data_IF_049823726572
#
_entry.id   IF_049823726572
#
_cell.length_a   1.000
_cell.length_b   1.000
_cell.length_c   1.000
_cell.angle_alpha   90.00
_cell.angle_beta   90.00
_cell.angle_gamma   90.00
#
_symmetry.space_group_name_H-M   'P 1'
#
loop_
_entity.id
_entity.type
_entity.pdbx_description
1 polymer ?
#
# COMPACT_ATOMS: atom_id res chain seq x y z
N UNK A 1 15.52 -1.74 -1.55
CA UNK A 1 14.38 -2.42 -0.81
C UNK A 1 14.09 -3.83 -0.66
N UNK A 2 14.71 -4.65 -1.51
CA UNK A 2 14.36 -5.90 -2.08
C UNK A 2 15.04 -6.54 -0.89
N UNK A 3 16.53 -6.32 -1.39
CA UNK A 3 17.50 -7.19 -0.14
C UNK A 3 17.37 -6.93 1.36
N UNK A 4 16.43 -6.13 2.09
CA UNK A 4 15.89 -5.94 3.06
C UNK A 4 14.89 -6.86 3.05
N UNK A 5 14.10 -6.78 2.32
CA UNK A 5 12.64 -7.29 2.52
C UNK A 5 12.44 -8.39 2.56
N UNK A 6 13.46 -9.60 2.02
CA UNK A 6 13.96 -10.85 1.65
C UNK A 6 14.35 -11.26 3.18
N UNK A 7 15.78 -10.12 3.73
CA UNK A 7 16.25 -10.34 5.38
C UNK A 7 15.02 -10.92 6.31
N UNK A 8 14.00 -9.52 6.18
CA UNK A 8 12.62 -9.52 7.28
C UNK A 8 12.21 -10.68 6.77
N UNK A 9 11.53 -11.07 5.62
CA UNK A 9 10.91 -12.34 5.84
C UNK A 9 11.42 -13.29 6.28
N UNK A 10 12.89 -13.63 6.61
CA UNK A 10 13.52 -14.53 6.76
C UNK A 10 12.79 -15.29 9.09
N UNK A 11 12.39 -13.81 8.97
CA UNK A 11 12.02 -14.43 10.73
C UNK A 11 10.57 -14.58 10.22
N UNK A 12 10.40 -15.89 11.33
CA UNK A 12 8.81 -16.29 11.11
C UNK A 12 7.82 -15.55 11.91
N UNK A 13 7.15 -15.82 11.11
CA UNK A 13 5.61 -14.56 11.37
C UNK A 13 5.72 -13.48 10.39
N UNK A 14 6.60 -12.90 10.05
CA UNK A 14 6.99 -11.32 8.72
C UNK A 14 6.95 -12.23 7.65
N UNK A 15 6.06 -11.54 6.84
CA UNK A 15 5.70 -11.38 5.67
C UNK A 15 6.13 -10.20 4.98
N UNK A 16 5.69 -10.43 3.55
CA UNK A 16 6.36 -9.31 2.48
C UNK A 16 5.36 -7.78 3.00
N UNK A 17 4.17 -8.08 3.21
CA UNK A 17 3.94 -6.99 3.81
C UNK A 17 4.13 -6.25 4.66
N UNK A 18 4.91 -6.69 5.84
CA UNK A 18 4.71 -6.62 6.82
C UNK A 18 6.66 -5.66 7.11
N UNK A 19 7.23 -6.41 5.74
CA UNK A 19 8.62 -5.92 5.66
C UNK A 19 8.79 -4.37 5.15
N UNK A 20 7.69 -4.44 4.22
CA UNK A 20 7.58 -3.31 3.05
C UNK A 20 7.13 -2.12 3.96
N UNK A 21 6.34 -2.25 4.99
CA UNK A 21 5.70 -1.41 5.82
C UNK A 21 7.10 -0.66 6.78
N UNK A 22 7.82 -2.17 7.46
CA UNK A 22 8.90 -1.53 8.12
C UNK A 22 10.00 -0.70 7.04
N UNK A 23 10.12 -0.88 5.93
CA UNK A 23 11.08 -0.35 5.06
C UNK A 23 10.68 0.81 5.07
N UNK A 24 9.30 1.36 4.23
CA UNK A 24 8.65 2.32 4.46
C UNK A 24 8.52 3.23 5.49
N UNK A 25 8.40 2.71 6.67
CA UNK A 25 8.25 3.79 8.02
C UNK A 25 9.49 3.98 8.96
N UNK A 26 10.03 2.86 8.99
CA UNK A 26 11.41 2.65 9.98
C UNK A 26 12.63 3.24 9.27
N UNK A 27 13.09 2.43 7.94
CA UNK A 27 13.62 3.08 6.70
C UNK A 27 13.60 4.31 5.86
N UNK A 28 12.40 4.35 5.88
CA UNK A 28 12.28 5.65 5.38
C UNK A 28 12.19 5.54 3.61
N UNK A 29 12.25 3.97 3.10
CA UNK A 29 12.26 4.02 1.95
C UNK A 29 11.37 4.44 0.82
N UNK A 30 11.39 5.39 0.29
CA UNK A 30 10.44 5.76 -0.75
C UNK A 30 9.91 5.25 -1.42
N UNK A 31 10.29 4.13 -1.95
CA UNK A 31 10.20 3.27 -3.04
C UNK A 31 9.37 1.87 -2.16
N UNK A 32 9.05 1.73 -0.84
CA UNK A 32 8.48 0.56 -0.42
C UNK A 32 7.22 0.71 -0.44
N UNK A 33 6.84 -0.50 -0.50
CA UNK A 33 5.31 -0.50 -1.28
C UNK A 33 4.97 -2.25 -1.06
N UNK A 34 3.71 -1.80 0.01
CA UNK A 34 3.08 -3.47 0.50
C UNK A 34 1.87 -3.09 -0.21
N UNK A 35 2.15 -4.10 -1.50
CA UNK A 35 1.32 -3.85 -2.94
C UNK A 35 -0.06 -5.56 -2.43
N UNK A 36 0.42 -6.00 -0.97
CA UNK A 36 -0.79 -7.22 -0.59
C UNK A 36 -1.83 -6.25 0.28
N UNK A 37 -1.42 -4.76 0.64
CA UNK A 37 -2.37 -4.20 1.54
C UNK A 37 -4.20 -3.86 1.32
N UNK A 38 -4.94 -4.66 1.50
CA UNK A 38 -6.54 -4.66 1.30
C UNK A 38 -7.23 -2.87 1.32
N UNK A 39 -6.34 -2.27 1.88
CA UNK A 39 -7.29 -0.90 2.07
C UNK A 39 -6.34 0.04 0.65
N UNK A 40 -5.21 -0.20 0.42
CA UNK A 40 -4.20 0.32 -0.81
C UNK A 40 -4.94 -0.74 -1.98
N UNK A 41 -5.40 -1.76 -2.44
CA UNK A 41 -5.69 -2.05 -3.44
C UNK A 41 -7.25 -1.74 -3.88
N UNK A 42 -7.89 -1.30 -2.75
CA UNK A 42 -9.29 -0.67 -2.48
C UNK A 42 -9.41 0.80 -3.60
N UNK A 43 -8.62 1.57 -2.47
CA UNK A 43 -8.13 2.76 -2.95
C UNK A 43 -7.82 3.23 -4.57
N UNK A 44 -6.79 2.37 -5.11
CA UNK A 44 -6.23 2.62 -6.14
C UNK A 44 -7.06 1.95 -7.06
N UNK A 45 -8.26 1.71 -7.15
CA UNK A 45 -9.25 1.67 -8.26
C UNK A 45 -10.71 2.10 -7.70
N UNK A 46 -11.63 1.40 -8.76
CA UNK A 46 -12.87 2.75 -8.26
C UNK A 46 -13.53 1.66 -7.69
N UNK A 47 -14.44 3.19 -6.84
CA UNK A 47 -15.65 2.29 -5.69
C UNK A 47 -16.13 1.04 -5.75
N UNK A 48 -16.25 0.13 -4.92
CA UNK A 48 -16.40 -1.45 -4.77
C UNK A 48 -15.97 -2.67 -5.80
N UNK A 49 -14.84 -1.89 -6.48
CA UNK A 49 -13.78 -3.07 -6.78
C UNK A 49 -12.81 -3.05 -5.93
N UNK A 50 -11.84 -4.09 -6.13
CA UNK A 50 -10.63 -4.59 -5.14
C UNK A 50 -9.40 -5.36 -6.29
N UNK A 51 -8.81 -4.67 -6.71
CA UNK A 51 -7.13 -4.67 -7.62
C UNK A 51 -6.82 -6.23 -6.82
N UNK A 52 -6.22 -6.83 -7.42
CA UNK A 52 -5.25 -7.92 -7.16
C UNK A 52 -4.00 -7.45 -6.62
N UNK A 53 -3.11 -8.21 -5.64
CA UNK A 53 -1.68 -7.58 -5.38
C UNK A 53 -0.73 -7.62 -6.85
N UNK A 54 -1.19 -8.31 -7.75
CA UNK A 54 -0.18 -8.42 -9.11
C UNK A 54 -0.91 -7.15 -9.70
N UNK A 55 -1.96 -6.82 -10.45
CA UNK A 55 -2.53 -5.66 -10.86
C UNK A 55 -1.68 -4.49 -10.33
N UNK A 56 -2.49 -4.18 -8.64
CA UNK A 56 -1.74 -2.77 -8.20
C UNK A 56 -0.41 -2.82 -8.47
N UNK A 57 1.01 -3.98 -8.35
CA UNK A 57 1.78 -3.96 -8.34
C UNK A 57 2.33 -3.04 -10.10
N UNK A 58 1.12 -3.97 -11.16
CA UNK A 58 1.60 -3.33 -12.29
C UNK A 58 1.36 -1.84 -12.66
N UNK A 59 0.10 -1.28 -11.97
CA UNK A 59 -0.53 -0.01 -12.18
C UNK A 59 0.33 0.84 -11.38
N UNK A 60 1.52 0.33 -10.11
CA UNK A 60 2.26 1.11 -9.44
C UNK A 60 3.78 1.70 -9.72
N UNK A 61 3.90 0.58 -11.08
CA UNK A 61 5.49 1.37 -11.62
C UNK A 61 5.39 2.14 -12.11
N UNK A 62 4.50 3.04 -12.93
CA UNK A 62 5.21 4.65 -13.18
C UNK A 62 5.28 5.51 -11.92
N UNK A 63 4.96 5.04 -10.66
CA UNK A 63 5.34 5.89 -9.27
C UNK A 63 6.62 5.77 -8.84
N UNK A 64 7.87 4.85 -9.43
CA UNK A 64 9.11 4.67 -8.96
C UNK A 64 9.68 6.10 -9.22
N UNK A 65 10.78 5.94 -8.32
CA UNK A 65 10.86 5.62 -7.15
C UNK A 65 10.20 6.09 -6.05
N UNK A 66 8.85 6.71 -6.27
CA UNK A 66 8.32 7.47 -4.79
C UNK A 66 7.00 6.80 -4.95
N UNK A 67 6.92 5.63 -4.84
CA UNK A 67 5.85 4.73 -4.26
C UNK A 67 5.32 5.23 -3.12
N UNK A 68 6.24 5.00 -2.11
CA UNK A 68 5.79 5.04 -0.52
C UNK A 68 4.88 6.53 -0.89
N UNK A 69 5.06 7.65 -1.00
CA UNK A 69 3.98 8.75 -1.59
C UNK A 69 2.68 8.35 -1.65
N UNK A 70 2.51 8.14 -2.93
CA UNK A 70 1.87 7.49 -3.60
C UNK A 70 0.58 6.49 -2.83
N UNK A 71 1.35 5.28 -1.94
CA UNK A 71 0.51 4.72 -0.73
C UNK A 71 0.22 5.81 0.15
N UNK A 72 0.92 7.05 0.70
CA UNK A 72 0.35 7.74 2.15
C UNK A 72 -0.85 8.01 1.43
N UNK A 73 -0.82 8.98 0.40
CA UNK A 73 -1.70 9.24 -0.76
C UNK A 73 -3.32 8.78 -0.65
N UNK A 74 -2.98 7.74 -1.19
CA UNK A 74 -4.04 6.52 -1.48
C UNK A 74 -4.65 5.93 0.27
N UNK A 75 -4.40 5.86 0.94
CA UNK A 75 -4.50 5.69 2.20
C UNK A 75 -5.59 6.99 2.81
N UNK A 76 -4.81 7.79 3.02
CA UNK A 76 -5.63 9.14 3.11
C UNK A 76 -7.16 9.52 1.94
N UNK A 77 -6.90 8.99 0.75
CA UNK A 77 -8.15 9.36 0.15
C UNK A 77 -9.28 8.33 0.23
N UNK A 78 -8.67 7.34 0.81
CA UNK A 78 -9.64 6.26 1.43
C UNK A 78 -10.37 6.27 2.41
N UNK A 79 -9.49 7.18 3.47
CA UNK A 79 -10.23 7.36 4.76
C UNK A 79 -10.88 8.48 4.95
N UNK A 80 -10.79 9.53 3.49
CA UNK A 80 -12.09 10.70 3.27
C UNK A 80 -13.21 10.25 2.48
N UNK A 81 -13.16 9.40 1.72
CA UNK A 81 -14.30 8.66 1.08
C UNK A 81 -15.16 8.31 2.25
N UNK A 82 -14.75 7.43 2.77
CA UNK A 82 -15.27 6.69 4.12
C UNK A 82 -15.86 7.61 4.87
N UNK A 83 -15.55 9.00 4.91
CA UNK A 83 -15.74 9.81 5.78
C UNK A 83 -17.54 10.86 4.99
N UNK A 84 -17.01 10.55 3.79
CA UNK A 84 -18.12 11.14 3.19
C UNK A 84 -19.57 10.38 2.92
N UNK A 85 -19.30 8.77 3.09
CA UNK A 85 -20.03 7.92 2.54
C UNK A 85 -21.10 7.49 3.89
N UNK A 86 -20.56 8.36 5.31
CA UNK A 86 -21.16 8.12 6.06
C UNK A 86 -21.91 9.35 6.50
N UNK A 87 -21.24 10.50 6.24
CA UNK A 87 -22.38 11.79 6.03
C UNK A 87 -23.38 12.11 5.35
N UNK A 88 -23.28 10.94 4.10
CA UNK A 88 -24.48 10.92 3.40
C UNK A 88 -25.33 10.29 3.81
N UNK A 89 -25.23 9.50 5.11
CA UNK A 89 -26.30 8.10 5.13
C UNK A 89 -26.74 8.77 6.83
N UNK A 90 -26.73 10.05 7.46
CA UNK A 90 -26.79 10.62 8.69
C UNK A 90 -27.80 11.74 8.02
#
# INVERSE_FOLDING_TARGET
>A
TETFVEKICSIKGIGEWTAQYIAMRALNDPNAFPHSDLILRRAATAPGETLTPKQLRERAEPWQPWRAYCVILLWRYYGYLKKIEINKNI
#
